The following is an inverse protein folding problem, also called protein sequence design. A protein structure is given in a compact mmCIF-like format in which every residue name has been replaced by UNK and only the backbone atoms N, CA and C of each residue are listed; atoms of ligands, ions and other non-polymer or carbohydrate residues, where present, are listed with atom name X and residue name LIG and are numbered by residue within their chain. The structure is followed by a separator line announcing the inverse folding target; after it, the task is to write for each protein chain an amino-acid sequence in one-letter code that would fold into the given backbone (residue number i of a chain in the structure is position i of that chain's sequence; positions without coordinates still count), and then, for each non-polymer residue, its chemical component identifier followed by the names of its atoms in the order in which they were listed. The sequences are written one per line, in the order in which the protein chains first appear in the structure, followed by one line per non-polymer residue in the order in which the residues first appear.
data_IF_674084991805
#
_entry.id   IF_674084991805
#
_cell.length_a   1.000
_cell.length_b   1.000
_cell.length_c   1.000
_cell.angle_alpha   90.00
_cell.angle_beta   90.00
_cell.angle_gamma   90.00
#
_symmetry.space_group_name_H-M   'P 1'
#
loop_
_entity.id
_entity.type
_entity.pdbx_description
1 polymer ?
#
# COMPACT_ATOMS: atom_id res chain seq x y z
N UNK A 1 6.45 56.52 4.00
CA UNK A 1 6.93 55.65 5.39
C UNK A 1 6.46 54.37 5.28
N UNK A 2 6.95 53.09 4.42
CA UNK A 2 6.45 52.05 4.60
C UNK A 2 7.58 50.94 4.21
N UNK A 3 7.69 50.82 5.29
CA UNK A 3 8.80 49.66 5.67
C UNK A 3 8.33 48.18 5.43
N UNK A 4 8.78 47.95 4.35
CA UNK A 4 8.13 46.36 4.14
C UNK A 4 9.35 45.76 4.78
N UNK A 5 8.32 44.67 5.80
CA UNK A 5 8.88 43.68 6.82
C UNK A 5 9.45 42.90 6.27
N UNK A 6 10.41 42.46 6.21
CA UNK A 6 11.37 41.23 5.81
C UNK A 6 10.48 39.53 6.18
N UNK A 7 9.94 39.08 5.39
CA UNK A 7 9.64 37.68 5.87
C UNK A 7 11.19 36.88 6.26
N UNK A 8 11.40 35.98 7.14
CA UNK A 8 12.06 35.06 7.29
C UNK A 8 12.12 34.15 6.21
N UNK A 9 13.05 33.90 5.24
CA UNK A 9 13.57 33.00 4.39
C UNK A 9 13.79 31.55 5.34
N UNK A 10 12.53 30.89 5.60
CA UNK A 10 12.89 29.23 5.87
C UNK A 10 13.93 28.93 5.12
N UNK A 11 15.30 29.30 5.64
CA UNK A 11 16.57 28.69 5.64
C UNK A 11 16.15 26.68 5.21
N UNK A 12 15.19 26.10 4.05
CA UNK A 12 15.29 25.11 3.73
C UNK A 12 16.32 24.85 3.09
N UNK A 13 17.78 24.85 4.12
CA UNK A 13 18.49 23.83 3.23
C UNK A 13 17.94 22.25 3.57
N UNK A 14 17.30 21.69 2.81
CA UNK A 14 17.01 20.34 2.72
C UNK A 14 18.28 19.36 2.56
N UNK A 15 18.60 19.20 3.90
CA UNK A 15 20.38 18.70 3.69
C UNK A 15 20.04 17.11 3.37
N UNK A 16 19.63 17.06 2.32
CA UNK A 16 19.45 15.90 1.97
C UNK A 16 21.00 15.30 1.13
N UNK A 17 21.81 16.19 2.05
CA UNK A 17 23.35 15.13 2.26
C UNK A 17 23.59 15.17 3.76
N UNK A 18 22.81 14.17 4.48
CA UNK A 18 23.46 13.11 5.25
C UNK A 18 23.71 11.99 4.42
N UNK A 19 24.77 11.67 3.83
CA UNK A 19 25.50 10.92 3.46
C UNK A 19 25.61 10.04 5.51
N UNK A 20 24.58 9.25 5.43
CA UNK A 20 25.34 8.10 6.24
C UNK A 20 25.78 7.41 5.54
N UNK A 21 27.26 7.37 5.60
CA UNK A 21 27.72 6.38 4.85
C UNK A 21 27.93 5.16 6.29
N UNK A 22 27.01 4.50 6.77
CA UNK A 22 27.02 3.31 7.41
C UNK A 22 27.38 2.18 6.39
N UNK A 23 29.14 2.20 6.68
CA UNK A 23 29.75 0.89 6.29
C UNK A 23 28.52 -0.47 7.08
N UNK A 24 28.39 -1.31 6.40
CA UNK A 24 27.85 -2.89 7.09
C UNK A 24 28.53 -3.08 8.48
N UNK A 25 29.86 -2.86 8.56
CA UNK A 25 30.91 -3.00 9.76
C UNK A 25 30.72 -2.26 10.93
N UNK A 26 29.73 -1.20 10.33
CA UNK A 26 29.12 -0.14 11.84
C UNK A 26 28.57 -1.64 13.15
N UNK A 27 29.06 -1.05 14.04
CA UNK A 27 28.25 -1.75 15.13
C UNK A 27 26.51 -1.61 15.26
N UNK A 28 26.06 -0.44 15.01
CA UNK A 28 24.89 0.02 15.06
C UNK A 28 23.97 -0.21 13.77
N UNK A 29 24.55 -1.18 12.82
CA UNK A 29 24.72 -1.18 11.65
C UNK A 29 22.82 -2.07 11.76
N UNK A 30 23.24 -3.23 12.27
CA UNK A 30 22.07 -4.49 12.51
C UNK A 30 21.32 -3.60 13.10
N UNK A 31 20.97 -3.52 14.12
CA UNK A 31 19.77 -2.70 14.91
C UNK A 31 19.29 -1.97 14.31
N UNK A 32 19.73 -1.22 13.17
CA UNK A 32 19.31 0.19 12.85
C UNK A 32 18.66 -0.87 11.47
N UNK A 33 19.20 -1.41 11.00
CA UNK A 33 18.22 -2.66 10.08
C UNK A 33 16.91 -3.25 10.43
N UNK A 34 17.08 -3.61 11.90
CA UNK A 34 16.02 -4.15 12.24
C UNK A 34 15.03 -3.16 12.61
N UNK A 35 15.41 -2.37 13.09
CA UNK A 35 14.46 -1.36 13.39
C UNK A 35 13.48 -0.85 12.55
N UNK A 36 14.35 -0.93 10.86
CA UNK A 36 13.59 -0.32 9.75
C UNK A 36 12.50 -1.69 9.44
N UNK A 37 13.14 -2.86 9.32
CA UNK A 37 12.30 -4.19 9.51
C UNK A 37 11.37 -4.06 10.32
N UNK A 38 11.35 -3.78 11.21
CA UNK A 38 10.36 -3.60 12.19
C UNK A 38 9.19 -2.79 11.75
N UNK A 39 9.71 -1.38 11.53
CA UNK A 39 9.03 -0.16 11.39
C UNK A 39 7.85 -0.58 9.68
N UNK A 40 9.01 -1.08 8.72
CA UNK A 40 7.88 -2.10 7.59
C UNK A 40 7.09 -2.87 7.77
N UNK A 41 7.59 -3.95 8.99
CA UNK A 41 6.30 -4.54 9.27
C UNK A 41 5.07 -3.78 10.34
N UNK A 42 4.99 -3.10 10.88
CA UNK A 42 4.19 -1.85 11.23
C UNK A 42 3.17 -1.13 10.33
N UNK A 43 4.16 -0.67 9.27
CA UNK A 43 3.31 -0.50 8.01
C UNK A 43 2.44 -1.20 7.14
N UNK A 44 3.16 -2.52 7.04
CA UNK A 44 2.40 -3.35 6.65
C UNK A 44 0.87 -3.85 7.13
N UNK A 45 1.28 -3.54 8.86
CA UNK A 45 -0.09 -4.33 9.26
C UNK A 45 -1.18 -2.89 9.20
N UNK A 46 -0.56 -1.68 9.30
CA UNK A 46 -1.47 -0.66 8.99
C UNK A 46 -2.10 -0.59 7.91
N UNK A 47 -1.58 -0.81 6.76
CA UNK A 47 -2.18 -0.85 5.25
C UNK A 47 -3.13 -2.02 5.15
N UNK A 48 -2.92 -2.99 5.62
CA UNK A 48 -3.41 -4.49 5.91
C UNK A 48 -5.03 -3.67 7.13
N UNK A 49 -5.03 -3.36 7.85
CA UNK A 49 -5.75 -3.11 8.43
C UNK A 49 -7.24 -1.76 8.21
N UNK A 50 -6.13 -0.81 7.34
CA UNK A 50 -7.12 0.18 6.20
C UNK A 50 -7.91 -0.57 5.51
N UNK A 51 -7.02 -1.03 4.71
CA UNK A 51 -7.83 -1.81 3.84
C UNK A 51 -8.88 -3.10 4.20
N UNK A 52 -8.53 -3.39 5.51
CA UNK A 52 -9.98 -4.47 5.88
C UNK A 52 -11.30 -3.23 5.92
N UNK A 53 -10.87 -1.77 6.52
CA UNK A 53 -11.80 -1.11 6.92
C UNK A 53 -12.51 -0.48 5.78
N UNK A 54 -11.70 -0.11 4.93
CA UNK A 54 -12.26 0.11 3.50
C UNK A 54 -13.27 -1.02 2.89
N UNK A 55 -12.99 -2.31 3.01
CA UNK A 55 -13.76 -3.21 2.66
C UNK A 55 -15.09 -3.31 3.72
N UNK A 56 -14.92 -2.85 4.67
CA UNK A 56 -16.23 -2.73 5.77
C UNK A 56 -16.87 -1.40 5.21
N UNK A 57 -16.28 -0.33 4.68
CA UNK A 57 -17.22 0.76 3.98
C UNK A 57 -17.74 0.44 3.06
N UNK A 58 -16.91 -0.36 2.01
CA UNK A 58 -17.93 -1.13 0.86
C UNK A 58 -19.28 -1.75 0.94
N UNK A 59 -19.48 -2.41 2.16
CA UNK A 59 -20.51 -3.30 2.91
C UNK A 59 -21.56 -2.57 3.32
N UNK A 60 -20.87 -1.17 4.41
CA UNK A 60 -22.11 -0.28 4.62
C UNK A 60 -22.67 0.64 3.77
N UNK A 61 -21.56 0.90 2.74
CA UNK A 61 -22.31 1.79 1.32
C UNK A 61 -23.52 0.86 0.55
N UNK A 62 -23.48 -0.37 0.29
CA UNK A 62 -24.18 -1.54 -0.18
C UNK A 62 -25.49 -1.27 0.95
N UNK A 63 -25.65 -1.56 2.19
CA UNK A 63 -26.37 -0.98 3.34
C UNK A 63 -27.13 0.23 3.12
N UNK A 64 -26.74 1.14 2.57
CA UNK A 64 -27.05 2.81 2.54
C UNK A 64 -27.66 2.82 1.47
N UNK A 65 -27.42 2.08 0.60
CA UNK A 65 -27.90 2.12 -1.12
C UNK A 65 -29.41 1.57 -0.73
N UNK A 66 -29.32 -0.01 -0.40
CA UNK A 66 -30.32 -0.33 0.30
C UNK A 66 -31.75 0.17 0.82
N UNK A 67 -30.84 0.70 2.07
CA UNK A 67 -31.77 1.53 2.25
C UNK A 67 -32.60 2.60 1.70
N UNK A 68 -31.70 3.52 0.73
CA UNK A 68 -32.14 4.72 -0.11
C UNK A 68 -33.26 3.99 -1.32
N UNK A 69 -33.10 3.15 -1.78
CA UNK A 69 -34.04 1.81 -2.71
C UNK A 69 -35.32 1.91 -2.36
N UNK A 70 -35.00 1.82 -0.81
CA UNK A 70 -36.18 1.30 0.06
C UNK A 70 -37.26 2.66 0.52
N UNK A 71 -36.43 4.08 0.40
CA UNK A 71 -36.99 4.75 1.08
C UNK A 71 -37.46 5.31 -0.82
N UNK A 72 -36.72 4.95 -1.78
CA UNK A 72 -37.32 5.34 -2.94
C UNK A 72 -39.06 4.55 -3.27
N UNK A 73 -39.10 3.12 -2.85
CA UNK A 73 -40.13 2.52 -3.02
C UNK A 73 -41.07 3.15 -1.95
N UNK A 74 -41.12 3.72 -1.00
CA UNK A 74 -41.50 4.42 -0.27
C UNK A 74 -42.36 5.49 -1.27
N UNK A 75 -41.59 6.61 -1.73
CA UNK A 75 -41.84 7.64 -2.20
C UNK A 75 -42.62 6.95 -3.69
N UNK A 76 -42.85 5.47 -3.94
CA UNK A 76 -43.91 5.32 -5.05
C UNK A 76 -45.02 5.05 -4.48
N UNK A 77 -45.29 4.87 -3.32
CA UNK A 77 -46.43 4.34 -2.26
C UNK A 77 -46.43 2.88 -2.55
N UNK A 78 -45.18 2.44 -2.83
CA UNK A 78 -45.02 0.72 -3.00
C UNK A 78 -44.68 0.27 -1.49
N UNK A 79 -45.26 -0.95 -0.79
CA UNK A 79 -44.90 -1.30 0.38
C UNK A 79 -43.62 -2.22 0.02
N UNK A 80 -42.55 -2.68 0.68
CA UNK A 80 -41.71 -3.51 0.49
C UNK A 80 -42.23 -4.21 0.92
N UNK A 81 -42.69 -5.57 0.81
CA UNK A 81 -43.42 -6.79 1.06
C UNK A 81 -42.41 -7.67 0.46
N UNK A 82 -41.70 -7.89 1.57
CA UNK A 82 -40.68 -9.34 1.37
C UNK A 82 -41.70 -10.20 1.96
N UNK A 83 -41.81 -11.40 1.50
CA UNK A 83 -42.17 -12.46 1.71
C UNK A 83 -43.83 -12.70 1.39
N UNK A 84 -44.81 -12.47 0.13
CA UNK A 84 -46.31 -13.39 0.37
C UNK A 84 -45.90 -14.48 -0.84
N UNK A 85 -45.45 -15.40 -0.60
CA UNK A 85 -45.29 -16.34 -1.71
C UNK A 85 -46.74 -16.90 -1.93
N UNK A 86 -47.50 -15.90 -3.02
CA UNK A 86 -48.50 -16.43 -3.04
C UNK A 86 -49.05 -15.78 -4.88
N UNK A 87 -49.23 -16.62 -6.13
CA UNK A 87 -49.72 -16.55 -7.25
C UNK A 87 -48.96 -14.52 -7.68
N UNK A 88 -48.16 -14.54 -8.63
CA UNK A 88 -47.46 -13.23 -8.61
C UNK A 88 -48.19 -12.64 -9.28
N UNK A 89 -49.15 -13.08 -10.61
CA UNK A 89 -50.18 -12.28 -11.31
C UNK A 89 -51.18 -11.55 -10.14
N UNK A 90 -51.94 -12.14 -9.07
CA UNK A 90 -52.50 -11.38 -8.07
C UNK A 90 -51.85 -10.51 -6.95
N UNK A 91 -51.07 -10.94 -6.87
CA UNK A 91 -50.02 -10.10 -5.81
C UNK A 91 -49.71 -8.87 -6.68
N UNK A 92 -49.15 -9.10 -7.50
CA UNK A 92 -48.72 -7.71 -8.36
C UNK A 92 -50.05 -7.00 -8.72
N UNK A 93 -51.27 -7.41 -9.29
CA UNK A 93 -52.98 -6.45 -9.47
C UNK A 93 -53.30 -5.85 -7.56
N UNK A 94 -53.48 -6.51 -6.96
CA UNK A 94 -52.96 -6.12 -5.56
C UNK A 94 -52.31 -4.85 -4.91
N UNK A 95 -51.17 -5.19 -5.58
CA UNK A 95 -49.97 -3.85 -5.22
C UNK A 95 -50.70 -3.02 -5.99
N UNK A 96 -51.07 -2.48 -7.38
CA UNK A 96 -51.53 -1.50 -8.30
C UNK A 96 -52.54 -1.51 -7.33
N UNK A 97 -53.74 -1.89 -7.17
CA UNK A 97 -55.19 -1.34 -6.62
C UNK A 97 -54.45 -0.84 -5.37
N UNK A 98 -53.27 -1.12 -4.24
CA UNK A 98 -53.15 -0.40 -3.18
C UNK A 98 -52.39 0.78 -3.91
N UNK A 99 -51.54 0.58 -4.59
CA UNK A 99 -50.69 1.97 -5.14
C UNK A 99 -51.73 2.86 -5.47
N UNK A 100 -52.29 2.80 -6.34
CA UNK A 100 -53.89 3.28 -6.99
C UNK A 100 -54.33 4.11 -5.68
N UNK A 101 -54.79 3.67 -5.15
CA UNK A 101 -56.04 3.94 -3.69
C UNK A 101 -54.86 4.88 -2.82
N UNK A 102 -53.69 4.76 -2.54
CA UNK A 102 -52.68 5.42 -1.61
C UNK A 102 -52.65 7.16 -2.76
N UNK A 103 -52.61 6.65 -4.30
CA UNK A 103 -51.83 7.56 -5.27
C UNK A 103 -53.15 9.07 -4.88
N UNK A 104 -54.66 7.70 -5.08
CA UNK A 104 -55.74 9.27 -4.80
C UNK A 104 -56.12 9.59 -3.43
N UNK A 105 -55.52 9.28 -2.10
CA UNK A 105 -55.61 9.22 -0.67
C UNK A 105 -54.58 10.72 -0.76
N UNK A 106 -53.39 10.47 -1.77
CA UNK A 106 -52.41 11.35 -1.17
C UNK A 106 -52.31 12.61 -2.26
N UNK A 107 -53.21 12.62 -3.15
CA UNK A 107 -53.57 13.39 -4.20
C UNK A 107 -52.78 13.45 -5.45
N UNK A 108 -53.02 13.88 -6.60
CA UNK A 108 -52.30 13.86 -7.86
C UNK A 108 -50.85 14.37 -8.01
N UNK A 109 -51.05 15.55 -7.43
CA UNK A 109 -49.51 16.85 -7.11
C UNK A 109 -48.63 15.93 -6.61
N UNK A 110 -48.94 15.41 -5.37
CA UNK A 110 -48.08 15.07 -4.29
C UNK A 110 -47.61 13.45 -4.53
N UNK A 111 -48.18 12.57 -5.41
CA UNK A 111 -48.00 11.56 -5.65
C UNK A 111 -46.94 11.51 -7.36
N UNK A 112 -47.36 12.62 -8.02
CA UNK A 112 -46.01 13.02 -8.94
C UNK A 112 -45.28 14.06 -8.18
N UNK A 113 -44.77 14.42 -7.48
CA UNK A 113 -43.34 15.01 -6.98
C UNK A 113 -42.86 13.64 -6.10
N UNK A 114 -44.16 12.96 -5.33
CA UNK A 114 -43.66 11.43 -4.52
C UNK A 114 -42.52 10.79 -5.54
N UNK A 115 -43.62 10.85 -6.74
CA UNK A 115 -42.26 9.65 -8.37
C UNK A 115 -40.92 11.01 -8.16
N UNK A 116 -41.18 11.39 -9.03
CA UNK A 116 -39.81 12.20 -9.02
C UNK A 116 -38.70 11.82 -7.85
N UNK A 117 -39.43 12.29 -6.39
CA UNK A 117 -38.38 12.20 -5.45
C UNK A 117 -37.54 10.11 -5.70
N UNK A 118 -39.29 9.44 -5.93
CA UNK A 118 -38.20 8.22 -5.62
C UNK A 118 -36.81 8.01 -6.74
N UNK A 119 -37.41 8.72 -7.99
CA UNK A 119 -36.75 8.11 -9.53
C UNK A 119 -35.43 8.95 -9.02
N UNK A 120 -35.23 10.29 -8.05
CA UNK A 120 -33.74 11.13 -7.85
C UNK A 120 -33.38 9.69 -6.58
N UNK A 121 -33.86 8.96 -5.47
CA UNK A 121 -33.41 8.17 -4.57
C UNK A 121 -32.97 7.07 -5.32
N UNK A 122 -33.59 6.45 -6.45
CA UNK A 122 -32.86 5.40 -7.12
C UNK A 122 -31.84 5.87 -7.71
N UNK A 123 -31.60 6.84 -8.17
CA UNK A 123 -30.43 7.72 -9.28
C UNK A 123 -29.05 7.65 -7.83
N UNK A 124 -29.40 8.15 -6.65
CA UNK A 124 -28.31 8.25 -5.42
C UNK A 124 -28.10 6.92 -5.16
N UNK A 125 -28.86 5.96 -5.05
CA UNK A 125 -28.82 4.74 -4.64
C UNK A 125 -27.48 3.57 -5.46
N UNK A 126 -27.68 4.11 -6.99
CA UNK A 126 -26.82 3.66 -7.76
C UNK A 126 -25.84 4.50 -7.55
N UNK A 127 -25.67 5.59 -7.51
CA UNK A 127 -24.11 6.60 -7.24
C UNK A 127 -23.56 6.14 -6.07
N UNK A 128 -24.41 5.68 -4.87
CA UNK A 128 -23.88 5.39 -3.39
C UNK A 128 -23.30 3.74 -3.64
N UNK A 129 -23.91 2.76 -4.86
CA UNK A 129 -22.85 1.79 -4.93
C UNK A 129 -21.71 1.86 -6.18
N UNK A 130 -22.15 2.95 -6.77
CA UNK A 130 -20.96 3.19 -7.67
C UNK A 130 -20.04 3.39 -7.11
N UNK A 131 -19.86 4.73 -6.54
CA UNK A 131 -18.89 5.09 -5.51
C UNK A 131 -18.15 4.12 -4.79
N UNK A 132 -18.93 3.62 -3.97
CA UNK A 132 -18.05 2.49 -2.85
C UNK A 132 -17.06 1.13 -3.44
N UNK A 133 -18.33 0.67 -4.70
CA UNK A 133 -17.27 -0.33 -5.36
C UNK A 133 -16.14 0.43 -5.95
N UNK A 134 -15.78 1.36 -6.77
CA UNK A 134 -15.01 2.30 -7.17
C UNK A 134 -13.82 2.17 -6.14
N UNK A 135 -14.30 3.13 -4.96
CA UNK A 135 -13.49 3.10 -3.81
C UNK A 135 -13.02 2.24 -3.16
N UNK A 136 -13.64 1.10 -2.74
CA UNK A 136 -13.40 -0.26 -2.60
C UNK A 136 -12.33 -1.15 -3.48
N UNK A 137 -12.48 -1.23 -5.06
CA UNK A 137 -11.78 -1.79 -5.66
C UNK A 137 -10.73 -0.62 -5.93
N UNK A 138 -9.98 0.42 -5.86
CA UNK A 138 -8.88 1.47 -5.92
C UNK A 138 -8.32 1.02 -4.54
N UNK A 139 -8.36 1.55 -3.83
CA UNK A 139 -8.11 1.13 -2.57
C UNK A 139 -7.10 -0.24 -1.95
N UNK A 140 -8.43 -0.80 -1.63
CA UNK A 140 -7.91 -2.60 -1.33
C UNK A 140 -6.88 -2.94 -2.41
N UNK A 141 -6.67 -3.02 -3.60
CA UNK A 141 -6.23 -3.21 -4.38
C UNK A 141 -4.52 -2.23 -4.41
N UNK A 142 -4.65 -1.35 -4.02
CA UNK A 142 -3.82 -0.65 -4.07
C UNK A 142 -2.76 -0.61 -2.88
N UNK A 143 -3.48 -0.84 -2.07
CA UNK A 143 -2.95 -1.39 -0.62
C UNK A 143 -2.24 -2.68 -0.26
N UNK A 144 -3.65 -3.58 -0.68
CA UNK A 144 -2.67 -4.82 -0.24
C UNK A 144 -1.37 -5.10 -1.36
N UNK A 145 -1.69 -4.95 -2.50
CA UNK A 145 -0.45 -5.14 -3.44
C UNK A 145 0.66 -4.07 -3.07
N UNK A 146 0.59 -2.91 -2.90
CA UNK A 146 1.76 -1.95 -2.11
C UNK A 146 2.68 -2.70 -0.79
N UNK A 147 1.81 -3.49 0.13
CA UNK A 147 1.53 -3.75 2.00
C UNK A 147 2.80 -4.87 1.23
N UNK A 148 2.25 -5.94 0.26
CA UNK A 148 2.94 -7.38 0.37
C UNK A 148 4.08 -6.94 -0.52
N UNK A 149 4.10 -6.40 -1.88
CA UNK A 149 4.87 -6.36 -2.35
C UNK A 149 6.69 -5.36 -1.81
N UNK A 150 6.05 -4.48 -0.73
CA UNK A 150 7.09 -3.57 0.08
C UNK A 150 7.81 -4.45 1.12
N UNK A 151 6.64 -4.87 1.89
CA UNK A 151 7.54 -5.84 2.75
C UNK A 151 8.21 -7.37 2.21
N UNK A 152 7.92 -7.96 1.43
CA UNK A 152 8.20 -9.14 0.75
C UNK A 152 9.95 -8.52 0.10
N UNK A 153 9.98 -7.74 -0.86
CA UNK A 153 11.22 -6.70 -1.14
C UNK A 153 12.43 -6.52 -0.26
N UNK A 154 11.47 -6.12 0.90
CA UNK A 154 12.71 -5.53 1.97
C UNK A 154 13.19 -6.24 2.80
N UNK A 155 12.21 -8.12 2.63
CA UNK A 155 12.81 -9.18 3.45
C UNK A 155 13.76 -9.63 2.81
N UNK A 156 13.82 -9.48 1.34
CA UNK A 156 15.04 -10.31 0.20
C UNK A 156 15.38 -9.93 0.17
N UNK A 157 16.21 -8.01 -0.09
CA UNK A 157 16.81 -7.01 0.44
C UNK A 157 17.59 -7.32 1.52
N UNK A 158 17.26 -8.07 2.38
CA UNK A 158 17.71 -7.98 3.74
C UNK A 158 18.52 -9.26 3.89
N UNK A 159 17.70 -10.46 3.58
CA UNK A 159 18.34 -11.89 3.22
C UNK A 159 19.41 -11.84 2.36
N UNK A 160 19.62 -10.74 1.27
CA UNK A 160 20.79 -10.73 0.54
C UNK A 160 21.99 -10.32 1.11
N UNK A 161 21.25 -8.88 1.76
CA UNK A 161 22.58 -8.55 2.57
C UNK A 161 23.15 -9.18 3.06
N UNK A 162 22.66 -9.95 4.36
CA UNK A 162 22.98 -11.03 5.31
C UNK A 162 24.17 -11.55 4.58
N UNK A 163 23.89 -12.62 3.32
CA UNK A 163 24.28 -13.48 2.41
C UNK A 163 25.55 -12.93 2.12
N UNK A 164 25.08 -11.73 1.52
CA UNK A 164 26.72 -10.56 1.14
C UNK A 164 27.67 -10.25 2.49
N UNK A 165 27.06 -10.22 3.20
CA UNK A 165 27.90 -10.14 4.69
C UNK A 165 28.26 -11.27 5.03
N UNK A 166 27.99 -12.12 4.75
CA UNK A 166 28.84 -13.65 5.67
C UNK A 166 29.40 -13.74 4.84
N UNK A 167 29.36 -14.09 3.69
CA UNK A 167 30.30 -14.48 2.48
C UNK A 167 31.60 -13.21 2.55
N UNK A 168 31.78 -11.85 2.90
CA UNK A 168 33.03 -10.84 2.78
C UNK A 168 33.67 -11.63 4.15
N UNK A 169 32.60 -12.43 5.33
CA UNK A 169 33.36 -12.39 6.45
C UNK A 169 34.04 -13.32 6.22
N UNK A 170 33.64 -14.79 5.73
CA UNK A 170 34.45 -15.56 5.08
C UNK A 170 35.39 -15.52 4.63
N UNK A 171 35.72 -14.43 3.17
CA UNK A 171 36.87 -13.84 2.41
C UNK A 171 37.63 -13.31 3.56
N UNK A 172 37.20 -12.84 4.18
CA UNK A 172 37.95 -11.79 5.20
C UNK A 172 38.84 -12.86 6.19
N UNK A 173 38.29 -13.77 6.67
CA UNK A 173 38.44 -15.25 7.39
C UNK A 173 39.81 -15.93 6.91
N UNK A 174 39.68 -16.30 5.58
CA UNK A 174 40.10 -16.75 4.60
C UNK A 174 41.76 -15.78 4.28
N UNK A 175 41.76 -14.33 4.33
CA UNK A 175 42.35 -13.88 3.96
C UNK A 175 43.59 -13.65 5.42
N UNK A 176 42.67 -13.49 6.66
CA UNK A 176 43.31 -13.50 7.53
C UNK A 176 44.16 -14.73 8.42
N UNK A 177 43.91 -15.93 7.77
CA UNK A 177 44.32 -17.45 8.22
C UNK A 177 44.67 -17.86 7.49
N UNK A 178 44.76 -17.66 5.76
CA UNK A 178 45.20 -17.95 4.56
C UNK A 178 47.06 -17.91 4.97
N UNK A 179 47.42 -18.94 4.03
CA UNK A 179 49.25 -19.11 3.85
C UNK A 179 49.99 -17.53 3.79
N UNK A 180 49.05 -16.91 3.64
CA UNK A 180 49.90 -14.90 3.58
C UNK A 180 50.80 -14.33 4.58
N UNK A 181 49.78 -14.93 5.99
CA UNK A 181 50.19 -14.62 7.24
C UNK A 181 51.72 -15.67 7.52
N UNK A 182 51.71 -16.64 7.46
CA UNK A 182 52.80 -17.63 7.51
C UNK A 182 54.06 -16.88 6.39
N UNK A 183 53.57 -16.70 5.19
CA UNK A 183 54.62 -16.48 4.04
C UNK A 183 55.52 -14.81 4.92
N UNK A 184 54.61 -13.76 5.71
CA UNK A 184 56.04 -12.81 6.38
C UNK A 184 56.64 -13.15 7.83
N UNK A 185 56.09 -14.56 8.08
CA UNK A 185 56.57 -15.13 8.88
C UNK A 185 57.84 -16.15 9.07
N UNK A 186 58.55 -16.56 7.36
CA UNK A 186 59.21 -17.47 7.00
C UNK A 186 59.88 -16.67 6.08
N UNK A 187 60.15 -15.65 6.10
CA UNK A 187 60.87 -14.87 5.05
C UNK A 187 62.30 -14.47 5.29
N UNK A 188 63.28 -14.83 6.23
CA UNK A 188 64.85 -14.71 6.18
C UNK A 188 65.56 -14.71 4.66
N UNK A 189 64.81 -13.79 4.06
CA UNK A 189 65.50 -13.16 2.91
C UNK A 189 64.67 -11.77 2.05
N UNK A 190 65.51 -10.77 2.32
CA UNK A 190 64.81 -9.63 2.34
C UNK A 190 64.31 -9.18 0.56
N UNK A 191 63.16 -9.75 -0.16
CA UNK A 191 62.16 -9.06 -1.24
C UNK A 191 60.97 -9.65 -0.83
N UNK A 192 60.26 -9.42 -0.73
CA UNK A 192 58.92 -9.64 -0.71
C UNK A 192 58.17 -8.72 -1.77
N UNK A 193 57.58 -9.30 -2.76
CA UNK A 193 57.02 -8.80 -3.95
C UNK A 193 55.77 -8.28 -3.83
N UNK A 194 55.89 -7.09 -3.34
CA UNK A 194 54.36 -6.29 -3.52
C UNK A 194 53.65 -6.19 -5.11
N UNK A 195 54.34 -5.76 -5.72
CA UNK A 195 54.06 -5.86 -7.02
C UNK A 195 53.45 -7.06 -7.64
N UNK A 196 53.57 -8.39 -7.29
CA UNK A 196 52.65 -9.49 -7.98
C UNK A 196 51.63 -9.16 -7.75
N UNK A 197 51.26 -9.10 -6.53
CA UNK A 197 49.22 -9.04 -5.69
C UNK A 197 48.62 -7.68 -6.19
N UNK A 198 49.30 -6.31 -6.46
CA UNK A 198 48.29 -5.61 -7.09
C UNK A 198 47.52 -5.85 -8.43
N UNK A 199 48.69 -5.97 -9.32
CA UNK A 199 48.38 -7.68 -10.54
C UNK A 199 47.16 -8.37 -10.70
N UNK A 200 47.35 -8.81 -9.53
CA UNK A 200 45.86 -10.15 -9.55
C UNK A 200 44.73 -9.48 -8.52
N UNK A 201 44.72 -8.37 -7.88
CA UNK A 201 43.32 -7.79 -7.87
C UNK A 201 42.75 -6.89 -8.93
N UNK A 202 43.51 -6.08 -9.39
CA UNK A 202 43.11 -5.51 -10.35
C UNK A 202 42.54 -6.37 -11.76
N UNK A 203 42.86 -7.25 -11.70
CA UNK A 203 42.15 -8.61 -13.18
C UNK A 203 40.76 -8.84 -11.88
N UNK A 204 40.47 -8.79 -11.21
CA UNK A 204 39.06 -9.21 -10.08
C UNK A 204 38.26 -7.95 -9.95
N UNK A 205 38.91 -6.55 -9.50
CA UNK A 205 38.26 -5.58 -9.36
C UNK A 205 37.74 -4.98 -10.71
N UNK A 206 37.65 -5.02 -11.75
CA UNK A 206 37.30 -4.97 -13.05
C UNK A 206 35.79 -5.90 -13.72
N UNK A 207 36.01 -6.98 -13.26
CA UNK A 207 35.07 -7.72 -13.26
C UNK A 207 33.87 -7.77 -12.70
N UNK A 208 34.16 -7.27 -11.57
CA UNK A 208 32.69 -7.09 -10.12
C UNK A 208 32.19 -5.73 -10.72
N UNK A 209 32.96 -4.49 -11.39
CA UNK A 209 32.40 -3.42 -11.57
C UNK A 209 32.32 -3.18 -13.01
N UNK A 210 32.31 -4.00 -13.52
CA UNK A 210 32.26 -4.53 -14.93
C UNK A 210 29.95 -4.78 -15.24
N UNK A 211 29.92 -5.58 -14.32
CA UNK A 211 28.27 -6.06 -14.34
C UNK A 211 27.30 -5.30 -13.54
N UNK A 212 27.52 -4.05 -13.41
CA UNK A 212 26.63 -3.04 -13.21
C UNK A 212 26.81 -1.75 -14.54
N UNK A 213 27.63 -1.86 -15.02
CA UNK A 213 27.90 -0.85 -16.47
C UNK A 213 27.07 -1.34 -17.65
N UNK A 214 26.31 -2.63 -17.26
CA UNK A 214 25.35 -2.66 -19.00
C UNK A 214 23.98 -2.74 -18.09
N UNK A 215 23.47 -2.00 -17.16
CA UNK A 215 21.91 -1.55 -17.89
C UNK A 215 21.65 -0.09 -17.94
#
# INVERSE_FOLDING_TARGET
SNSFSSSPSINTKLNANVQNSFSADSPYFTSYVENEMNSMHVMHQTLNDIAARTKTFGKCGALMAESTRRLALACRLRQSRAEEENDGEEAERRQEIEVAERRRAVGEDLASLLGVMSDLLEEVAEAQIQMTRSFEATMVTSLEEFAGHELFTAKDLKSKGEQATNSADDLLAKYLNGRHAAALSGSEDGKVSWNKFSEQVENHGTSFLSRFSNR
#
